data_IF_869153897437
#
_entry.id   IF_869153897437
#
_cell.length_a   1.000
_cell.length_b   1.000
_cell.length_c   1.000
_cell.angle_alpha   90.00
_cell.angle_beta   90.00
_cell.angle_gamma   90.00
#
_symmetry.space_group_name_H-M   'P 1'
#
loop_
_entity.id
_entity.type
_entity.pdbx_description
1 polymer ?
#
# COMPACT_ATOMS: atom_id res chain seq x y z
N UNK A 1 5.91 10.69 32.29
CA UNK A 1 5.73 9.56 32.61
C UNK A 1 3.95 9.20 33.15
N UNK A 2 3.36 8.01 33.59
CA UNK A 2 2.34 7.44 33.80
C UNK A 2 1.51 8.41 34.68
N UNK A 3 2.47 8.76 36.05
CA UNK A 3 1.50 9.86 36.50
C UNK A 3 1.26 11.17 35.88
N UNK A 4 1.99 12.21 34.92
CA UNK A 4 1.81 13.11 33.74
C UNK A 4 0.88 12.98 32.83
N UNK A 5 0.88 11.78 32.14
CA UNK A 5 -0.11 11.62 31.08
C UNK A 5 -1.80 11.18 32.00
N UNK A 6 -1.80 10.62 32.96
CA UNK A 6 -3.12 10.50 33.73
C UNK A 6 -3.58 11.95 34.40
N UNK A 7 -2.39 12.51 34.81
CA UNK A 7 -2.81 13.94 35.25
C UNK A 7 -3.31 15.17 34.33
N UNK A 8 -2.66 14.79 32.72
CA UNK A 8 -3.17 15.79 31.94
C UNK A 8 -4.39 15.10 31.09
N UNK A 9 -4.39 13.56 31.46
CA UNK A 9 -5.94 13.53 30.97
C UNK A 9 -6.69 14.09 31.71
N UNK A 10 -6.85 13.90 33.00
CA UNK A 10 -7.27 14.54 33.88
C UNK A 10 -7.89 15.89 33.59
N UNK A 11 -6.52 16.82 34.00
CA UNK A 11 -7.07 18.22 33.74
C UNK A 11 -7.87 18.61 32.71
N UNK A 12 -7.59 18.20 31.26
CA UNK A 12 -8.54 18.10 29.86
C UNK A 12 -9.54 17.04 30.01
N UNK A 13 -9.96 16.44 30.47
CA UNK A 13 -11.26 15.67 30.28
C UNK A 13 -11.18 14.65 29.27
N UNK A 14 -10.05 14.15 28.80
CA UNK A 14 -9.67 13.20 27.63
C UNK A 14 -9.49 11.96 28.06
N UNK A 15 -9.42 10.73 27.12
CA UNK A 15 -9.46 9.64 27.19
C UNK A 15 -8.12 9.05 26.97
N UNK A 16 -7.38 10.06 26.47
CA UNK A 16 -6.70 9.46 25.33
C UNK A 16 -5.67 10.93 24.79
N UNK A 17 -3.80 11.03 24.77
CA UNK A 17 -3.35 11.89 24.16
C UNK A 17 -2.51 11.31 23.33
N UNK A 18 -2.99 12.11 22.11
CA UNK A 18 -1.85 12.31 20.90
C UNK A 18 -0.44 13.27 21.46
N UNK A 19 1.14 12.92 21.06
CA UNK A 19 1.83 13.28 21.57
C UNK A 19 2.38 13.90 19.97
N UNK A 20 3.07 15.05 19.25
CA UNK A 20 3.64 15.29 18.55
C UNK A 20 5.34 15.30 18.99
N UNK A 21 5.87 13.91 19.47
CA UNK A 21 7.63 14.60 19.29
C UNK A 21 8.42 15.38 18.52
N UNK A 22 8.56 14.93 17.62
CA UNK A 22 9.24 15.52 16.54
C UNK A 22 8.52 15.31 15.26
N UNK A 23 8.51 16.35 14.32
CA UNK A 23 8.49 16.01 12.51
C UNK A 23 10.08 16.58 12.14
N UNK A 24 10.34 15.90 11.43
CA UNK A 24 11.91 15.78 10.78
C UNK A 24 11.47 16.11 9.37
N UNK A 25 12.31 17.14 8.66
CA UNK A 25 11.84 17.85 7.28
C UNK A 25 13.53 17.74 6.74
N UNK A 26 13.47 16.81 5.84
CA UNK A 26 14.44 16.95 5.05
C UNK A 26 14.39 17.41 3.38
N UNK A 27 14.81 18.23 2.72
CA UNK A 27 14.77 18.98 1.57
C UNK A 27 15.98 18.03 0.54
N UNK A 28 15.54 17.23 -0.42
CA UNK A 28 17.00 17.40 -1.49
C UNK A 28 15.98 17.47 -2.81
N UNK A 29 17.19 17.86 -3.86
CA UNK A 29 16.51 18.08 -5.07
C UNK A 29 15.65 16.80 -5.75
N UNK A 30 14.31 17.20 -6.24
CA UNK A 30 13.65 15.82 -7.10
C UNK A 30 13.40 15.87 -8.41
N UNK A 31 12.52 15.90 -8.96
CA UNK A 31 11.73 16.01 -10.75
C UNK A 31 10.77 15.14 -10.36
N UNK A 32 9.55 15.79 -10.97
CA UNK A 32 8.28 15.45 -11.41
C UNK A 32 8.19 15.07 -12.64
N UNK A 33 7.39 13.70 -12.66
CA UNK A 33 6.83 13.43 -14.52
C UNK A 33 5.65 13.75 -14.18
N UNK A 34 4.83 14.61 -14.98
CA UNK A 34 3.50 14.25 -15.31
C UNK A 34 3.10 13.52 -17.04
N UNK A 35 2.20 13.01 -16.77
CA UNK A 35 1.73 11.92 -17.94
C UNK A 35 1.66 13.03 -19.37
N UNK A 36 0.78 13.92 -19.24
CA UNK A 36 0.84 14.94 -20.74
C UNK A 36 1.99 15.80 -20.77
N UNK A 37 3.60 15.98 -20.29
CA UNK A 37 4.19 16.35 -20.31
C UNK A 37 5.48 15.55 -20.95
N UNK A 38 6.45 15.64 -21.81
CA UNK A 38 7.38 14.90 -22.03
C UNK A 38 8.70 14.95 -21.53
N UNK A 39 9.15 15.87 -20.47
CA UNK A 39 10.24 16.63 -19.86
C UNK A 39 9.66 16.11 -18.50
N UNK A 40 10.99 15.49 -17.39
CA UNK A 40 11.21 15.96 -16.05
C UNK A 40 10.88 17.57 -15.86
N UNK A 41 10.18 17.84 -14.86
CA UNK A 41 10.45 19.34 -14.06
C UNK A 41 10.87 18.86 -12.79
N UNK A 42 11.89 20.25 -12.68
CA UNK A 42 12.78 19.83 -11.71
C UNK A 42 11.35 20.30 -10.38
N UNK A 43 12.10 19.64 -9.18
CA UNK A 43 11.33 19.84 -7.55
C UNK A 43 12.13 19.80 -7.11
N UNK A 44 11.91 20.13 -5.74
CA UNK A 44 12.46 19.96 -4.41
C UNK A 44 11.49 18.60 -3.64
N UNK A 45 11.80 17.40 -3.29
CA UNK A 45 11.13 16.11 -2.33
C UNK A 45 11.78 16.76 -1.27
N UNK A 46 10.86 17.00 -0.28
CA UNK A 46 10.55 16.91 1.51
C UNK A 46 10.54 15.76 1.58
N UNK A 47 11.66 14.62 2.50
CA UNK A 47 11.19 13.68 3.40
C UNK A 47 10.82 14.34 4.46
N UNK A 48 9.61 13.39 4.90
CA UNK A 48 8.92 14.34 6.03
C UNK A 48 8.94 12.90 6.89
N UNK A 49 9.04 13.04 8.16
CA UNK A 49 9.42 11.53 9.41
C UNK A 49 8.88 12.66 10.26
N UNK A 50 7.46 12.01 11.01
CA UNK A 50 7.04 12.34 12.62
C UNK A 50 6.93 11.70 13.46
N UNK A 51 7.30 11.80 14.66
CA UNK A 51 6.85 10.88 15.65
C UNK A 51 5.85 10.93 15.94
N UNK A 52 4.66 10.33 16.01
CA UNK A 52 3.82 10.54 17.05
C UNK A 52 3.41 9.30 18.14
N UNK A 53 3.28 9.88 19.38
CA UNK A 53 2.86 8.59 20.15
C UNK A 53 1.50 8.63 21.27
N UNK A 54 0.82 7.60 21.24
CA UNK A 54 -0.45 8.02 21.69
C UNK A 54 -0.25 7.04 23.20
N UNK A 55 -1.20 7.98 23.88
CA UNK A 55 -0.99 7.75 25.73
C UNK A 55 -2.68 7.28 25.70
N UNK A 56 -2.40 6.46 26.73
CA UNK A 56 -3.92 6.26 27.80
C UNK A 56 -3.98 6.24 29.10
N UNK A 57 -4.23 7.22 29.92
CA UNK A 57 -3.90 7.21 31.30
C UNK A 57 -3.12 6.16 32.06
N UNK A 58 -3.91 4.55 31.84
CA UNK A 58 -3.35 3.76 32.85
C UNK A 58 -2.18 2.96 32.11
N UNK A 59 -1.39 3.30 31.21
CA UNK A 59 -0.29 2.58 30.48
C UNK A 59 1.28 3.87 30.67
N UNK A 60 2.03 2.92 31.23
CA UNK A 60 3.47 3.25 31.26
C UNK A 60 4.29 3.63 30.39
N UNK A 61 3.76 3.20 29.08
CA UNK A 61 4.60 3.20 27.60
C UNK A 61 3.05 3.76 26.76
N UNK A 62 3.40 4.64 25.62
CA UNK A 62 2.70 4.58 24.56
C UNK A 62 1.79 3.60 24.16
N UNK A 63 0.93 3.65 23.85
CA UNK A 63 -0.32 2.72 23.47
C UNK A 63 0.18 2.22 22.16
N UNK A 64 0.91 2.76 21.38
CA UNK A 64 1.46 2.89 19.82
C UNK A 64 1.65 4.00 19.52
N UNK A 65 3.28 3.91 18.76
CA UNK A 65 4.32 5.10 18.47
C UNK A 65 3.88 4.72 16.73
N UNK A 66 3.70 5.91 16.10
CA UNK A 66 3.72 6.03 14.71
C UNK A 66 5.09 6.61 14.31
N UNK A 67 5.65 6.26 13.50
CA UNK A 67 6.87 6.65 12.67
C UNK A 67 7.16 6.52 12.09
N UNK A 68 6.69 6.61 10.78
CA UNK A 68 6.42 6.61 9.50
C UNK A 68 6.87 7.83 8.64
N UNK A 69 7.99 7.39 7.73
CA UNK A 69 7.92 8.63 6.60
C UNK A 69 8.15 8.70 5.40
N UNK A 70 7.43 9.38 4.69
CA UNK A 70 7.14 9.69 3.39
C UNK A 70 7.68 10.79 2.99
N UNK A 71 7.43 11.09 1.19
CA UNK A 71 8.05 12.10 0.53
C UNK A 71 6.44 12.82 0.00
N UNK A 72 6.96 14.66 0.03
CA UNK A 72 6.08 15.25 -0.81
C UNK A 72 7.18 16.15 -1.66
N UNK A 73 6.28 16.11 -3.21
CA UNK A 73 7.24 17.24 -4.08
C UNK A 73 6.74 18.32 -4.11
N UNK A 74 8.03 19.75 -4.52
CA UNK A 74 7.33 20.66 -4.60
C UNK A 74 8.11 21.10 -5.75
N UNK A 75 7.19 21.45 -7.02
CA UNK A 75 7.61 22.20 -8.75
C UNK A 75 8.42 23.30 -8.21
N UNK A 76 9.71 23.47 -8.50
CA UNK A 76 10.58 24.94 -8.21
C UNK A 76 9.76 25.73 -9.00
N UNK A 77 9.23 27.06 -8.94
CA UNK A 77 8.37 27.97 -9.10
C UNK A 77 8.78 29.27 -8.51
N UNK A 78 8.77 30.46 -8.81
CA UNK A 78 9.23 31.80 -8.10
C UNK A 78 8.62 32.06 -6.65
N UNK A 79 7.62 31.34 -6.41
CA UNK A 79 6.84 31.59 -4.85
C UNK A 79 6.82 30.39 -4.06
N UNK A 80 7.81 29.77 -4.44
CA UNK A 80 8.10 28.40 -3.59
C UNK A 80 9.32 29.43 -2.47
N UNK A 81 9.04 28.83 -1.76
CA UNK A 81 9.99 29.58 -0.54
C UNK A 81 9.96 28.60 0.72
N UNK A 82 11.38 28.48 1.82
CA UNK A 82 11.02 27.94 2.42
C UNK A 82 10.03 27.79 3.77
N UNK A 83 9.20 28.85 3.81
CA UNK A 83 8.22 29.33 4.73
C UNK A 83 7.15 27.94 3.91
N UNK A 84 6.55 28.06 2.56
CA UNK A 84 6.15 27.41 2.02
C UNK A 84 6.45 26.00 2.57
N UNK A 85 7.24 25.49 2.55
CA UNK A 85 7.92 24.01 2.49
C UNK A 85 7.76 23.46 3.84
N UNK A 86 8.26 24.29 4.66
CA UNK A 86 7.96 23.98 5.99
C UNK A 86 6.82 24.18 6.04
N UNK A 87 5.66 25.13 6.05
CA UNK A 87 4.09 25.18 6.53
C UNK A 87 3.46 23.62 5.65
N UNK A 88 3.50 22.95 4.53
CA UNK A 88 3.10 22.26 3.36
C UNK A 88 3.44 21.03 4.27
N UNK A 89 4.71 20.71 4.17
CA UNK A 89 5.31 19.43 4.95
C UNK A 89 4.96 19.56 6.49
N UNK A 90 4.30 20.21 7.15
CA UNK A 90 4.05 19.97 8.64
C UNK A 90 2.98 20.02 8.36
N UNK A 91 1.36 20.26 7.77
CA UNK A 91 0.40 20.00 7.46
C UNK A 91 0.46 18.32 7.21
N UNK A 92 1.03 18.15 5.79
CA UNK A 92 0.85 16.95 5.37
C UNK A 92 1.41 16.07 6.60
N UNK A 93 2.77 16.26 7.53
CA UNK A 93 3.03 15.52 8.79
C UNK A 93 1.92 15.24 9.38
N UNK A 94 1.10 16.32 9.84
CA UNK A 94 -0.06 15.73 10.57
C UNK A 94 -1.33 14.47 9.58
N UNK A 95 -1.21 14.61 8.58
CA UNK A 95 -2.23 13.50 8.35
C UNK A 95 -1.15 12.24 8.14
N UNK A 96 -0.20 11.93 7.80
CA UNK A 96 0.25 10.82 7.97
C UNK A 96 -0.83 9.60 9.47
N UNK A 97 -0.18 10.13 11.04
CA UNK A 97 -0.77 9.61 11.70
C UNK A 97 -2.46 9.49 11.68
N UNK A 98 -3.14 9.87 10.88
CA UNK A 98 -4.28 9.85 10.90
C UNK A 98 -4.89 8.78 10.48
N UNK A 99 -4.00 8.33 9.56
CA UNK A 99 -4.34 6.95 8.54
C UNK A 99 -3.84 5.82 9.10
N UNK A 100 -3.45 5.85 10.24
CA UNK A 100 -3.38 4.17 11.86
C UNK A 100 -4.51 4.78 12.76
N UNK A 101 -4.61 6.25 13.18
CA UNK A 101 -5.88 6.63 14.28
C UNK A 101 -7.46 5.89 13.40
N UNK A 102 -7.60 6.11 12.53
CA UNK A 102 -8.68 6.03 11.74
C UNK A 102 -9.14 5.35 11.01
N UNK A 103 -10.33 4.30 11.19
CA UNK A 103 -10.54 3.08 10.26
C UNK A 103 -10.97 4.03 8.33
N UNK A 104 -10.13 3.19 7.14
CA UNK A 104 -9.56 4.26 6.02
C UNK A 104 -9.72 2.91 5.04
N UNK A 105 -10.21 3.46 3.81
CA UNK A 105 -9.92 2.31 2.74
C UNK A 105 -8.62 2.22 1.96
N UNK A 106 -8.56 1.26 2.26
CA UNK A 106 -7.01 1.71 0.88
C UNK A 106 -7.09 0.37 -0.66
N UNK A 107 -6.60 1.42 -1.29
CA UNK A 107 -6.95 1.15 -3.27
C UNK A 107 -5.47 0.08 -3.05
N UNK A 108 -5.93 -1.73 -3.28
CA UNK A 108 -4.21 -1.94 -3.10
C UNK A 108 -4.47 -2.64 -4.77
N UNK A 109 -3.64 -1.81 -5.44
CA UNK A 109 -3.70 -2.39 -7.23
C UNK A 109 -2.94 -3.87 -7.14
N UNK A 110 -3.87 -4.76 -7.89
CA UNK A 110 -3.76 -5.93 -8.05
C UNK A 110 -3.24 -6.40 -9.61
N UNK A 111 -2.57 -7.15 -10.20
CA UNK A 111 -1.97 -7.31 -11.24
C UNK A 111 -2.68 -8.80 -11.35
N UNK A 112 -2.96 -9.20 -12.47
CA UNK A 112 -3.37 -10.66 -13.21
C UNK A 112 -2.84 -10.96 -14.64
N UNK A 113 -2.83 -12.19 -15.04
CA UNK A 113 -2.11 -12.82 -16.06
C UNK A 113 -3.10 -12.93 -16.95
N UNK A 114 -3.33 -12.07 -18.16
CA UNK A 114 -4.38 -12.13 -19.40
C UNK A 114 -3.41 -12.76 -20.62
N UNK A 115 -2.29 -13.79 -20.80
CA UNK A 115 -1.95 -13.61 -21.98
C UNK A 115 -1.19 -15.33 -21.30
N UNK A 116 -0.84 -15.89 -23.06
CA UNK A 116 0.14 -17.22 -23.14
C UNK A 116 -0.89 -18.42 -23.84
N UNK A 117 -2.16 -18.46 -23.68
CA UNK A 117 -2.99 -19.34 -23.94
C UNK A 117 -4.94 -18.71 -24.38
N UNK A 118 -5.39 -19.62 -25.44
CA UNK A 118 -6.82 -19.00 -25.36
C UNK A 118 -7.67 -18.70 -24.01
N UNK A 119 -7.38 -19.71 -23.11
CA UNK A 119 -8.47 -19.74 -21.63
C UNK A 119 -8.08 -18.07 -20.61
N UNK A 120 -6.49 -18.26 -20.92
CA UNK A 120 -6.15 -16.74 -20.14
C UNK A 120 -6.60 -15.60 -20.84
N UNK A 121 -6.51 -15.43 -21.87
CA UNK A 121 -7.26 -14.50 -23.06
C UNK A 121 -8.60 -13.90 -22.68
N UNK A 122 -9.46 -15.26 -22.93
CA UNK A 122 -10.65 -15.37 -22.75
C UNK A 122 -11.10 -14.46 -21.29
N UNK A 123 -10.42 -15.46 -20.08
CA UNK A 123 -10.48 -14.57 -19.16
C UNK A 123 -10.03 -13.28 -19.20
N UNK A 124 -9.19 -13.06 -19.38
CA UNK A 124 -8.79 -10.86 -19.37
C UNK A 124 -10.26 -10.44 -20.08
N UNK A 125 -10.81 -10.68 -21.01
CA UNK A 125 -11.97 -10.09 -21.76
C UNK A 125 -13.46 -9.94 -20.52
N UNK A 126 -13.44 -11.55 -20.06
CA UNK A 126 -14.29 -11.32 -19.32
C UNK A 126 -14.43 -10.46 -17.44
N UNK A 127 -13.37 -10.10 -17.57
CA UNK A 127 -12.47 -9.47 -16.33
C UNK A 127 -12.82 -7.85 -16.75
N UNK A 128 -12.45 -7.32 -18.26
CA UNK A 128 -13.02 -6.12 -18.57
C UNK A 128 -14.19 -5.90 -18.32
N UNK A 129 -15.08 -6.80 -18.40
CA UNK A 129 -16.58 -6.80 -18.87
C UNK A 129 -17.12 -6.91 -16.99
N UNK A 130 -16.17 -6.99 -16.28
CA UNK A 130 -15.97 -7.60 -14.61
C UNK A 130 -17.08 -8.32 -14.14
N UNK A 131 -16.74 -9.76 -14.98
CA UNK A 131 -17.52 -10.88 -15.43
C UNK A 131 -16.54 -11.61 -14.72
N UNK A 132 -16.23 -11.67 -13.20
CA UNK A 132 -15.16 -12.33 -12.30
C UNK A 132 -15.52 -13.78 -12.43
N UNK A 133 -16.47 -14.21 -12.39
CA UNK A 133 -17.42 -16.00 -12.44
C UNK A 133 -16.84 -16.82 -13.55
N UNK A 134 -17.05 -15.56 -14.57
CA UNK A 134 -16.78 -16.51 -16.06
C UNK A 134 -15.21 -16.26 -16.03
N UNK A 135 -14.26 -15.22 -15.61
CA UNK A 135 -13.17 -15.03 -16.06
C UNK A 135 -12.31 -16.43 -14.64
N UNK A 136 -13.05 -16.55 -13.91
CA UNK A 136 -12.32 -17.58 -13.01
C UNK A 136 -12.66 -19.28 -13.51
N UNK A 137 -13.80 -19.34 -14.19
CA UNK A 137 -13.86 -20.73 -15.15
C UNK A 137 -12.83 -20.90 -16.07
N UNK A 138 -12.58 -19.99 -16.44
CA UNK A 138 -11.25 -20.24 -17.74
C UNK A 138 -9.82 -20.28 -16.66
N UNK A 139 -9.84 -19.61 -15.92
CA UNK A 139 -8.55 -20.31 -15.13
C UNK A 139 -8.69 -21.22 -14.91
N UNK A 140 -9.91 -21.86 -14.26
CA UNK A 140 -9.85 -23.65 -13.86
C UNK A 140 -9.65 -24.21 -15.54
N UNK A 141 -10.41 -24.09 -16.44
CA UNK A 141 -9.91 -24.79 -17.42
C UNK A 141 -8.25 -24.83 -17.87
N UNK A 142 -7.86 -23.29 -17.91
CA UNK A 142 -6.28 -23.14 -18.05
C UNK A 142 -5.23 -24.34 -17.29
N UNK A 143 -6.17 -24.06 -15.36
CA UNK A 143 -5.38 -24.99 -15.00
C UNK A 143 -5.11 -26.49 -14.93
N UNK A 144 -5.64 -27.00 -15.30
CA UNK A 144 -6.14 -28.57 -15.64
C UNK A 144 -5.67 -28.78 -16.96
N UNK A 145 -5.98 -27.96 -17.90
CA UNK A 145 -5.39 -28.07 -19.50
C UNK A 145 -3.75 -28.05 -19.48
N UNK A 146 -3.39 -27.09 -18.77
CA UNK A 146 -2.01 -26.20 -19.34
C UNK A 146 -1.22 -27.09 -17.97
N UNK A 147 0.33 -26.38 -18.57
CA UNK A 147 1.71 -27.20 -17.66
C UNK A 147 2.51 -26.17 -17.00
N UNK A 148 3.15 -26.27 -16.36
CA UNK A 148 4.22 -25.45 -16.21
C UNK A 148 3.71 -23.70 -15.81
N UNK A 149 4.95 -22.81 -16.33
CA UNK A 149 4.19 -21.60 -16.10
C UNK A 149 2.64 -20.98 -16.29
N UNK A 150 2.56 -22.18 -17.52
CA UNK A 150 0.61 -21.63 -18.04
C UNK A 150 -0.14 -22.24 -16.72
N UNK A 151 0.10 -23.35 -16.21
CA UNK A 151 -0.59 -23.70 -15.03
C UNK A 151 -0.08 -22.68 -13.40
N UNK A 152 0.86 -21.93 -13.27
CA UNK A 152 1.36 -21.21 -12.63
C UNK A 152 0.26 -19.70 -12.68
N UNK A 153 0.22 -19.49 -13.83
CA UNK A 153 0.15 -18.03 -14.06
C UNK A 153 -1.96 -18.32 -13.85
N UNK A 154 -2.04 -19.56 -14.16
CA UNK A 154 -3.88 -19.81 -13.87
C UNK A 154 -4.28 -19.86 -12.52
N UNK A 155 -2.78 -20.28 -11.86
CA UNK A 155 -3.43 -20.67 -10.12
C UNK A 155 -3.19 -19.15 -9.27
N UNK A 156 -2.31 -18.09 -9.75
CA UNK A 156 -2.55 -17.04 -9.72
C UNK A 156 -3.47 -16.23 -9.47
N UNK A 157 -3.68 -16.58 -10.57
CA UNK A 157 -5.62 -15.75 -10.91
C UNK A 157 -6.59 -16.17 -10.18
N UNK A 158 -6.63 -17.35 -10.10
CA UNK A 158 -7.67 -18.13 -9.54
C UNK A 158 -7.18 -17.71 -7.55
N UNK A 159 -6.30 -17.41 -7.10
CA UNK A 159 -5.89 -16.83 -5.77
C UNK A 159 -6.19 -15.33 -5.64
N UNK A 160 -6.23 -14.73 -6.76
CA UNK A 160 -6.54 -13.18 -7.05
C UNK A 160 -8.07 -13.22 -7.21
N UNK A 161 -8.89 -14.23 -7.66
CA UNK A 161 -10.47 -14.28 -7.56
C UNK A 161 -10.75 -14.59 -6.04
N UNK A 162 -10.49 -15.72 -5.50
CA UNK A 162 -11.03 -15.92 -4.00
C UNK A 162 -10.52 -14.77 -3.18
N UNK A 163 -9.53 -13.99 -3.35
CA UNK A 163 -8.90 -12.89 -2.49
C UNK A 163 -10.24 -11.72 -3.15
N UNK A 164 -10.61 -11.72 -3.95
CA UNK A 164 -11.80 -10.39 -4.28
C UNK A 164 -13.50 -11.16 -3.42
N UNK A 165 -13.88 -12.07 -3.88
CA UNK A 165 -14.46 -13.04 -2.88
C UNK A 165 -14.37 -13.08 -1.48
N UNK A 166 -13.54 -12.54 -0.82
CA UNK A 166 -13.19 -12.39 0.81
C UNK A 166 -13.17 -13.84 1.27
N UNK A 167 -12.49 -14.65 0.15
CA UNK A 167 -12.03 -16.25 0.78
C UNK A 167 -10.49 -16.39 0.93
N UNK A 168 -10.15 -15.70 1.63
CA UNK A 168 -8.61 -15.21 2.60
C UNK A 168 -7.70 -17.13 2.39
N UNK A 169 -8.64 -18.12 2.41
CA UNK A 169 -7.76 -19.64 2.68
C UNK A 169 -7.48 -19.82 2.00
N UNK A 170 -8.74 -19.75 1.07
CA UNK A 170 -8.85 -20.44 -1.00
C UNK A 170 -7.64 -19.53 -1.45
N UNK A 171 -7.45 -18.24 -1.27
CA UNK A 171 -6.80 -17.49 -2.00
C UNK A 171 -5.07 -17.77 -1.40
N UNK A 172 -4.98 -18.01 -0.10
CA UNK A 172 -3.59 -18.64 0.14
C UNK A 172 -3.51 -19.64 -0.59
N UNK A 173 -4.25 -20.86 -0.24
CA UNK A 173 -4.05 -22.31 -0.60
C UNK A 173 -3.72 -22.80 -2.55
N UNK A 174 -4.33 -21.59 -3.45
CA UNK A 174 -3.91 -21.37 -4.68
C UNK A 174 -2.66 -20.78 -4.87
N UNK A 175 -2.46 -19.17 -3.85
CA UNK A 175 -1.04 -18.85 -3.89
C UNK A 175 -0.18 -20.03 -4.02
N UNK A 176 -0.35 -20.56 -2.76
CA UNK A 176 0.32 -21.78 -2.37
C UNK A 176 0.94 -23.05 -3.62
N UNK A 177 -0.50 -23.15 -4.45
CA UNK A 177 0.07 -23.75 -5.43
C UNK A 177 0.59 -22.96 -7.01
N UNK A 178 0.44 -21.87 -7.29
CA UNK A 178 1.16 -20.48 -7.96
C UNK A 178 3.16 -21.05 -7.93
N UNK A 179 3.37 -20.67 -5.78
CA UNK A 179 4.10 -20.56 -5.55
C UNK A 179 5.48 -22.06 -5.74
N UNK A 180 4.28 -23.27 -5.96
CA UNK A 180 5.44 -24.49 -6.14
C UNK A 180 5.30 -24.88 -7.59
N UNK A 181 4.79 -23.73 -8.54
CA UNK A 181 5.19 -23.87 -10.04
C UNK A 181 6.07 -22.97 -10.34
N UNK A 182 6.20 -22.07 -9.63
CA UNK A 182 6.92 -20.88 -10.42
C UNK A 182 8.67 -21.41 -10.78
N UNK A 183 8.68 -20.83 -11.66
CA UNK A 183 10.31 -21.35 -11.84
C UNK A 183 11.04 -20.35 -11.06
N UNK A 184 12.00 -21.16 -10.67
CA UNK A 184 13.25 -20.46 -9.55
C UNK A 184 14.24 -19.43 -9.99
N UNK A 185 14.44 -17.94 -9.87
CA UNK A 185 14.97 -17.17 -10.26
C UNK A 185 13.86 -16.28 -11.41
N UNK A 186 12.52 -16.54 -11.52
CA UNK A 186 12.39 -15.46 -12.85
C UNK A 186 11.53 -13.86 -12.41
N UNK A 187 11.04 -13.57 -13.27
CA UNK A 187 10.15 -12.55 -12.79
C UNK A 187 9.45 -12.51 -11.98
N UNK A 188 8.38 -13.62 -12.36
CA UNK A 188 7.29 -14.09 -12.18
C UNK A 188 7.45 -14.73 -10.56
N UNK A 189 8.42 -15.07 -9.93
CA UNK A 189 8.72 -15.26 -8.44
C UNK A 189 8.70 -14.37 -7.48
N UNK A 190 9.36 -13.31 -8.54
CA UNK A 190 9.47 -12.27 -7.67
C UNK A 190 8.13 -11.87 -7.28
N UNK A 191 7.09 -11.26 -8.94
CA UNK A 191 6.48 -11.15 -8.47
C UNK A 191 5.58 -11.67 -7.61
N UNK A 192 5.30 -12.59 -7.72
CA UNK A 192 4.26 -13.97 -6.51
C UNK A 192 5.28 -13.36 -5.04
N UNK A 193 6.12 -13.44 -5.14
CA UNK A 193 6.74 -12.71 -3.76
C UNK A 193 6.06 -11.67 -2.85
N UNK A 194 6.22 -10.44 -4.10
CA UNK A 194 5.37 -9.32 -3.39
C UNK A 194 4.20 -9.28 -2.91
N UNK A 195 3.32 -10.17 -3.51
CA UNK A 195 1.72 -10.99 -3.08
C UNK A 195 1.61 -11.62 -1.61
N UNK A 196 1.27 -10.16 -0.87
CA UNK A 196 1.39 -10.65 0.59
C UNK A 196 -1.04 -10.95 0.80
N UNK A 197 -1.03 -11.64 0.87
CA UNK A 197 -2.60 -11.93 1.61
C UNK A 197 -2.55 -11.58 2.63
#
# INVERSE_FOLDING_TARGET
TKEEVRKLSEDLGVDMILSFDRIHIQTKPGVLFYPDFPMPIDAVDGIISPIVRVYIPNRDKPLFVVAKQDTISWEIEPALSDRKIVKEASEYAASIPVEHLLPHWDEVPRFYYDGGNIEMRDAGVYLRENNWDEAYSQWKIAYEKRKGQQKMKAAFNIALYYEIKDNVEQAKEWLGKAKKLVKSGSRDEQLIAFYSL
#
